data_IF_198446308263
#
_entry.id   IF_198446308263
#
_cell.length_a   1.000
_cell.length_b   1.000
_cell.length_c   1.000
_cell.angle_alpha   90.00
_cell.angle_beta   90.00
_cell.angle_gamma   90.00
#
_symmetry.space_group_name_H-M   'P 1'
#
loop_
_entity.id
_entity.type
_entity.pdbx_description
1 polymer ?
#
# COMPACT_ATOMS: atom_id res chain seq x y z
N UNK A 1 -16.40 42.36 37.36
CA UNK A 1 -15.14 42.52 36.56
C UNK A 1 -14.10 41.93 37.58
N UNK A 2 -13.75 41.37 38.27
CA UNK A 2 -12.69 40.96 39.43
C UNK A 2 -12.08 39.31 39.67
N UNK A 3 -12.09 38.99 38.47
CA UNK A 3 -11.84 37.42 38.27
C UNK A 3 -10.49 36.99 37.72
N UNK A 4 -10.06 38.12 36.51
CA UNK A 4 -9.19 37.64 35.05
C UNK A 4 -7.53 37.92 36.05
N UNK A 5 -7.32 39.04 36.89
CA UNK A 5 -5.99 39.34 36.94
C UNK A 5 -5.37 38.76 38.23
N UNK A 6 -5.73 37.70 38.78
CA UNK A 6 -5.33 36.69 39.37
C UNK A 6 -4.64 35.31 39.00
N UNK A 7 -4.65 34.91 38.17
CA UNK A 7 -4.51 34.02 37.19
C UNK A 7 -3.21 34.01 36.10
N UNK A 8 -2.84 35.60 35.91
CA UNK A 8 -1.79 35.84 35.17
C UNK A 8 -0.27 35.08 35.64
N UNK A 9 -0.22 35.54 36.90
CA UNK A 9 1.36 35.64 37.42
C UNK A 9 1.37 33.60 37.72
N UNK A 10 0.68 33.43 38.56
CA UNK A 10 0.39 31.35 37.92
C UNK A 10 0.84 30.59 36.66
N UNK A 11 0.19 31.49 35.71
CA UNK A 11 0.46 30.90 33.85
C UNK A 11 1.76 30.97 33.51
N UNK A 12 2.42 32.53 33.79
CA UNK A 12 3.61 32.64 33.75
C UNK A 12 4.91 31.98 34.50
N UNK A 13 4.35 32.00 35.62
CA UNK A 13 5.71 30.42 36.52
C UNK A 13 5.67 29.51 35.88
N UNK A 14 4.26 28.70 35.69
CA UNK A 14 4.22 27.47 35.32
C UNK A 14 4.95 27.39 33.93
N UNK A 15 5.01 28.41 32.92
CA UNK A 15 5.38 28.42 31.46
C UNK A 15 7.29 28.47 32.06
N UNK A 16 7.58 29.48 32.96
CA UNK A 16 9.04 29.51 33.49
C UNK A 16 9.87 27.83 33.69
N UNK A 17 9.08 27.51 34.91
CA UNK A 17 9.21 26.04 35.24
C UNK A 17 9.02 24.97 33.89
N UNK A 18 8.52 25.14 32.96
CA UNK A 18 8.60 24.39 32.07
C UNK A 18 9.64 24.78 31.16
N UNK A 19 10.05 25.81 30.90
CA UNK A 19 11.38 26.59 30.36
C UNK A 19 12.69 25.51 30.99
N UNK A 20 12.36 25.54 32.04
CA UNK A 20 13.96 25.69 33.04
C UNK A 20 14.10 24.02 32.83
N UNK A 21 12.80 23.21 32.37
CA UNK A 21 13.04 21.63 33.09
C UNK A 21 12.55 20.87 31.31
N UNK A 22 12.47 21.26 30.95
CA UNK A 22 12.55 20.74 29.48
C UNK A 22 12.24 22.44 28.55
N UNK A 23 13.37 22.22 28.13
CA UNK A 23 13.75 24.02 26.54
C UNK A 23 12.51 23.19 25.41
N UNK A 24 12.35 21.91 24.93
CA UNK A 24 12.05 21.65 23.76
C UNK A 24 10.71 21.58 23.54
N UNK A 25 10.19 21.14 24.63
CA UNK A 25 8.31 21.47 25.28
C UNK A 25 7.92 22.75 25.83
N UNK A 26 9.01 23.75 25.62
CA UNK A 26 8.77 25.19 26.14
C UNK A 26 8.45 25.60 24.55
N UNK A 27 9.18 25.20 23.73
CA UNK A 27 9.42 26.02 22.53
C UNK A 27 8.22 25.20 21.99
N UNK A 28 8.09 24.22 21.75
CA UNK A 28 6.76 23.41 20.75
C UNK A 28 5.26 23.98 21.82
N UNK A 29 5.18 24.12 23.01
CA UNK A 29 4.13 24.84 23.56
C UNK A 29 3.74 26.14 22.74
N UNK A 30 4.96 27.40 22.53
CA UNK A 30 5.28 28.41 22.39
C UNK A 30 4.22 28.40 20.94
N UNK A 31 5.17 27.46 20.30
CA UNK A 31 5.18 27.29 18.86
C UNK A 31 3.31 26.79 17.93
N UNK A 32 3.20 25.98 19.26
CA UNK A 32 1.35 25.57 19.02
C UNK A 32 0.58 26.61 20.05
N UNK A 33 0.68 27.73 20.64
CA UNK A 33 0.10 28.74 20.99
C UNK A 33 0.50 29.98 19.68
N UNK A 34 0.84 29.53 19.13
CA UNK A 34 1.24 31.12 18.00
C UNK A 34 0.57 30.03 16.41
N UNK A 35 0.35 29.23 16.73
CA UNK A 35 0.26 28.26 15.32
C UNK A 35 -0.94 26.90 15.92
N UNK A 36 -2.24 27.54 16.51
CA UNK A 36 -3.51 26.09 16.95
C UNK A 36 -3.29 25.15 15.73
N UNK A 37 -3.02 25.91 14.36
CA UNK A 37 -3.37 24.46 13.46
C UNK A 37 -2.41 23.56 13.86
N UNK A 38 -1.27 23.60 14.14
CA UNK A 38 -0.16 22.38 14.23
C UNK A 38 -0.24 21.59 15.17
N UNK A 39 -1.19 22.17 16.61
CA UNK A 39 -1.52 21.91 17.70
C UNK A 39 -2.30 20.41 16.85
N UNK A 40 -3.36 21.34 16.48
CA UNK A 40 -4.47 20.08 15.80
C UNK A 40 -4.17 19.00 15.10
N UNK A 41 -3.18 19.45 14.24
CA UNK A 41 -2.35 18.45 13.39
C UNK A 41 -1.41 17.37 14.53
N UNK A 42 -1.33 17.68 15.55
CA UNK A 42 -0.63 17.09 16.07
C UNK A 42 -1.08 16.26 17.12
N UNK A 43 -2.18 16.49 17.37
CA UNK A 43 -3.09 16.12 18.48
C UNK A 43 -4.15 15.07 17.42
N UNK A 44 -4.19 15.45 16.48
CA UNK A 44 -5.08 14.65 15.29
C UNK A 44 -4.29 13.85 14.54
N UNK A 45 -3.29 13.62 14.49
CA UNK A 45 -2.07 13.39 13.70
C UNK A 45 -2.43 13.66 12.51
N UNK A 46 -2.32 12.32 11.81
CA UNK A 46 -3.11 12.51 10.50
C UNK A 46 -4.29 12.43 9.77
N UNK A 47 -5.06 11.92 11.00
CA UNK A 47 -6.34 12.11 11.20
C UNK A 47 -7.30 13.60 10.54
N UNK A 48 -6.25 15.03 10.62
CA UNK A 48 -6.42 15.66 10.07
C UNK A 48 -5.88 15.68 8.78
N UNK A 49 -7.05 15.08 7.79
CA UNK A 49 -7.00 15.48 6.38
C UNK A 49 -7.22 17.05 5.64
N UNK A 50 -6.73 17.79 5.22
CA UNK A 50 -6.96 18.66 4.08
C UNK A 50 -7.92 18.69 3.24
N UNK A 51 -9.25 19.24 3.24
CA UNK A 51 -10.15 19.25 2.53
C UNK A 51 -9.63 19.18 0.89
N UNK A 52 -10.22 18.54 0.34
CA UNK A 52 -9.89 18.86 -1.86
C UNK A 52 -10.89 19.69 -1.93
N UNK A 53 -10.36 20.61 -3.02
CA UNK A 53 -10.99 21.82 -3.09
C UNK A 53 -11.36 21.79 -4.60
N UNK A 54 -12.91 21.68 -4.78
CA UNK A 54 -13.38 21.61 -6.30
C UNK A 54 -14.66 22.87 -6.34
N UNK A 55 -14.29 22.97 -7.43
CA UNK A 55 -15.61 23.85 -8.35
C UNK A 55 -16.30 22.69 -9.36
N UNK A 56 -17.58 22.69 -8.74
CA UNK A 56 -18.67 21.89 -9.87
C UNK A 56 -18.65 22.99 -10.97
N UNK A 57 -18.92 22.64 -12.29
CA UNK A 57 -19.32 23.75 -13.27
C UNK A 57 -20.73 23.28 -13.60
N UNK A 58 -21.21 24.13 -14.04
CA UNK A 58 -23.05 23.46 -14.26
C UNK A 58 -22.92 22.67 -15.93
N UNK A 59 -24.00 21.90 -16.05
CA UNK A 59 -23.69 20.86 -17.29
C UNK A 59 -23.30 21.59 -18.65
N UNK A 60 -22.13 21.44 -18.95
CA UNK A 60 -22.02 21.98 -20.34
C UNK A 60 -21.79 20.45 -21.04
N UNK A 61 -21.28 20.34 -22.43
CA UNK A 61 -21.37 19.48 -23.48
C UNK A 61 -20.29 18.51 -22.85
N UNK A 62 -19.42 19.00 -21.92
CA UNK A 62 -18.19 17.98 -21.29
C UNK A 62 -18.72 17.35 -21.16
N UNK A 63 -17.95 15.53 -21.68
CA UNK A 63 -18.35 14.07 -21.33
C UNK A 63 -17.79 14.16 -20.07
N UNK A 64 -18.44 13.11 -19.03
CA UNK A 64 -17.76 12.69 -17.98
C UNK A 64 -16.46 12.39 -17.60
N UNK A 65 -15.84 12.61 -16.32
CA UNK A 65 -14.23 12.07 -16.63
C UNK A 65 -14.26 11.09 -15.40
N UNK A 66 -13.39 10.14 -15.19
CA UNK A 66 -12.90 9.41 -14.30
C UNK A 66 -11.85 10.61 -13.45
N UNK A 67 -11.87 11.23 -12.46
CA UNK A 67 -10.82 11.62 -11.62
C UNK A 67 -10.22 10.97 -10.41
N UNK A 68 -8.87 10.40 -10.70
CA UNK A 68 -8.28 9.42 -10.17
C UNK A 68 -7.64 10.07 -9.33
N UNK A 69 -8.04 9.70 -7.87
CA UNK A 69 -7.20 10.44 -6.51
C UNK A 69 -6.29 9.86 -5.77
N UNK A 70 -5.05 10.19 -5.94
CA UNK A 70 -3.12 9.88 -5.45
C UNK A 70 -2.91 10.82 -4.43
N UNK A 71 -2.77 10.25 -3.58
CA UNK A 71 -1.99 10.90 -2.18
C UNK A 71 -0.94 12.22 -2.94
N UNK A 72 -0.24 12.10 -3.48
CA UNK A 72 0.97 12.78 -5.09
C UNK A 72 0.90 12.47 -6.15
N UNK A 73 1.85 12.92 -6.68
CA UNK A 73 1.67 12.79 -8.30
C UNK A 73 3.49 12.65 -8.85
N UNK A 74 4.47 12.74 -7.72
CA UNK A 74 5.90 12.66 -7.96
C UNK A 74 5.99 11.00 -8.27
N UNK A 75 6.74 10.97 -9.31
CA UNK A 75 7.26 9.91 -10.29
C UNK A 75 8.11 8.86 -9.18
N UNK A 76 9.20 9.64 -8.49
CA UNK A 76 10.29 9.14 -7.46
C UNK A 76 9.52 8.54 -6.30
N UNK A 77 8.51 8.61 -5.95
CA UNK A 77 7.30 8.16 -4.98
C UNK A 77 6.15 7.66 -5.19
N UNK A 78 6.01 7.11 -6.37
CA UNK A 78 5.42 5.88 -6.91
C UNK A 78 5.63 5.05 -6.90
N UNK A 79 5.46 4.34 -6.01
CA UNK A 79 5.47 2.24 -6.25
C UNK A 79 4.75 1.54 -5.32
N UNK A 80 4.28 0.24 -5.55
CA UNK A 80 3.38 -0.38 -5.20
C UNK A 80 1.85 -0.31 -5.71
N UNK A 81 1.12 0.10 -4.89
CA UNK A 81 -0.36 0.22 -4.57
C UNK A 81 -0.46 1.97 -5.81
N UNK A 82 0.24 2.93 -6.07
CA UNK A 82 -0.01 4.31 -6.72
C UNK A 82 0.26 3.35 -8.40
N UNK A 83 1.07 3.07 -8.50
CA UNK A 83 1.34 2.16 -9.63
C UNK A 83 0.51 1.25 -10.56
N UNK A 84 -0.66 0.50 -9.66
CA UNK A 84 -1.35 0.04 -9.89
C UNK A 84 -2.68 0.60 -10.56
N UNK A 85 -3.18 1.77 -9.37
CA UNK A 85 -4.00 3.10 -9.83
C UNK A 85 -3.64 3.45 -11.43
N UNK A 86 -2.26 3.81 -11.41
CA UNK A 86 -1.99 4.20 -13.07
C UNK A 86 -1.98 3.27 -14.11
N UNK A 87 -1.59 2.16 -13.94
CA UNK A 87 -2.02 1.43 -15.05
C UNK A 87 -3.40 1.08 -14.72
N UNK A 88 -3.93 0.93 -14.49
CA UNK A 88 -5.82 1.02 -14.35
C UNK A 88 -6.65 2.40 -14.98
N UNK A 89 -5.59 3.70 -14.57
CA UNK A 89 -6.33 4.89 -15.25
C UNK A 89 -5.90 5.36 -16.65
N UNK A 90 -4.66 4.46 -17.03
CA UNK A 90 -4.31 4.04 -18.53
C UNK A 90 -5.00 4.06 -19.06
N UNK A 91 -5.17 2.20 -18.93
CA UNK A 91 -6.39 1.35 -19.29
C UNK A 91 -7.57 1.88 -19.46
N UNK A 92 -8.40 2.77 -18.64
CA UNK A 92 -9.34 3.48 -19.13
C UNK A 92 -9.36 4.10 -19.86
N UNK A 93 -8.36 5.08 -20.29
CA UNK A 93 -8.30 6.08 -21.05
C UNK A 93 -7.78 5.63 -22.53
N UNK A 94 -7.56 4.65 -22.52
CA UNK A 94 -7.41 3.25 -23.30
C UNK A 94 -8.88 3.38 -24.34
N UNK A 95 -9.40 2.77 -23.34
CA UNK A 95 -10.75 2.37 -23.52
C UNK A 95 -11.72 3.79 -23.97
N UNK A 96 -11.09 5.14 -23.86
CA UNK A 96 -11.92 6.36 -24.56
C UNK A 96 -12.70 6.89 -22.81
N UNK A 97 -12.70 6.11 -22.40
CA UNK A 97 -13.23 7.09 -21.08
C UNK A 97 -12.05 8.15 -20.70
N UNK A 98 -12.97 9.33 -20.20
CA UNK A 98 -12.01 10.53 -19.93
C UNK A 98 -11.44 10.52 -18.77
N UNK A 99 -9.82 10.58 -18.29
CA UNK A 99 -9.27 10.28 -17.51
C UNK A 99 -8.46 11.70 -16.78
N UNK A 100 -8.88 11.86 -16.04
CA UNK A 100 -7.74 12.85 -15.02
C UNK A 100 -6.66 12.44 -13.32
N UNK A 101 -5.47 12.62 -13.52
CA UNK A 101 -5.16 11.94 -12.14
C UNK A 101 -5.08 13.16 -11.25
N UNK A 102 -5.55 13.33 -9.89
CA UNK A 102 -5.47 14.65 -9.30
C UNK A 102 -5.21 14.43 -8.00
N UNK A 103 -3.90 14.81 -7.49
CA UNK A 103 -2.62 14.78 -6.28
C UNK A 103 -3.69 15.92 -5.18
N UNK A 104 -3.86 14.89 -3.99
CA UNK A 104 -4.83 15.59 -3.38
C UNK A 104 -4.21 15.91 -2.06
N UNK A 105 -3.00 15.30 -2.06
CA UNK A 105 -1.90 15.56 -0.88
C UNK A 105 -0.83 17.06 -1.04
N UNK A 106 -0.69 17.22 -2.18
CA UNK A 106 0.33 17.78 -2.57
C UNK A 106 -0.05 18.79 -4.02
N UNK A 107 0.46 19.92 -4.36
CA UNK A 107 0.54 20.02 -5.13
C UNK A 107 1.14 19.22 -6.93
N UNK A 108 0.81 19.82 -8.00
CA UNK A 108 1.49 19.31 -8.94
C UNK A 108 3.08 19.01 -8.98
N UNK A 109 3.80 17.98 -9.03
CA UNK A 109 4.93 17.93 -9.39
C UNK A 109 5.90 18.94 -10.23
N UNK A 110 7.04 19.56 -10.40
CA UNK A 110 7.74 20.71 -11.25
C UNK A 110 8.15 19.18 -12.26
N UNK A 111 8.46 18.11 -12.04
CA UNK A 111 8.73 17.03 -13.33
C UNK A 111 7.64 16.68 -13.88
N UNK A 112 6.31 17.31 -14.04
CA UNK A 112 5.21 16.42 -14.98
C UNK A 112 5.70 15.30 -16.12
N UNK A 113 7.09 15.70 -16.58
CA UNK A 113 7.11 14.82 -17.92
C UNK A 113 7.70 13.38 -17.55
N UNK A 114 8.26 13.86 -16.10
CA UNK A 114 8.99 12.53 -15.61
C UNK A 114 7.84 11.12 -14.86
N UNK A 115 6.67 12.16 -14.92
CA UNK A 115 5.73 11.55 -14.16
C UNK A 115 4.84 10.72 -15.50
N UNK A 116 4.59 11.18 -16.63
CA UNK A 116 4.10 10.66 -18.00
C UNK A 116 5.32 9.24 -18.38
N UNK A 117 6.98 10.01 -18.59
CA UNK A 117 7.66 8.75 -18.85
C UNK A 117 7.84 7.37 -17.94
N UNK A 118 7.12 8.27 -16.81
CA UNK A 118 6.78 6.69 -15.42
C UNK A 118 5.89 5.38 -15.91
N UNK A 119 4.85 6.61 -16.05
CA UNK A 119 3.23 5.87 -16.74
C UNK A 119 3.98 5.07 -17.69
N UNK A 120 4.53 5.84 -19.11
CA UNK A 120 5.06 5.17 -20.12
C UNK A 120 5.97 3.53 -19.47
N UNK A 121 6.42 3.43 -18.92
CA UNK A 121 7.50 2.44 -18.45
C UNK A 121 6.36 0.95 -17.59
N UNK A 122 5.49 1.67 -16.90
CA UNK A 122 4.58 0.71 -16.55
C UNK A 122 3.33 -0.41 -16.93
N UNK A 123 3.59 0.36 -18.13
CA UNK A 123 2.34 0.29 -19.39
C UNK A 123 2.93 -0.79 -20.37
N UNK A 124 4.34 -0.14 -20.43
CA UNK A 124 5.09 -1.25 -21.56
C UNK A 124 6.00 -0.52 -22.44
N UNK A 125 6.97 -1.03 -23.45
CA UNK A 125 7.26 -0.58 -24.38
C UNK A 125 6.52 -0.10 -25.35
N UNK A 126 6.52 1.22 -25.94
CA UNK A 126 6.48 1.91 -27.53
C UNK A 126 5.24 2.64 -27.08
N UNK A 127 4.75 3.04 -25.64
CA UNK A 127 4.26 4.43 -25.33
C UNK A 127 4.85 5.10 -25.30
N UNK A 128 4.61 6.28 -26.09
CA UNK A 128 5.41 7.64 -26.26
C UNK A 128 4.54 8.61 -25.05
N UNK A 129 5.47 9.43 -24.15
CA UNK A 129 4.74 10.66 -23.31
C UNK A 129 4.05 11.15 -23.67
N UNK A 130 3.89 11.85 -24.95
CA UNK A 130 2.63 12.39 -25.97
C UNK A 130 1.70 11.56 -25.76
N UNK A 131 1.86 10.22 -26.54
CA UNK A 131 0.47 9.81 -26.68
C UNK A 131 -0.44 10.04 -25.26
N UNK A 132 0.14 9.54 -24.48
CA UNK A 132 -0.28 9.66 -22.83
C UNK A 132 -0.86 11.20 -22.07
N UNK A 133 0.24 11.91 -22.67
CA UNK A 133 -0.22 13.10 -22.28
C UNK A 133 -1.64 13.70 -23.12
N UNK A 134 -1.94 13.15 -23.63
CA UNK A 134 -3.10 13.37 -24.17
C UNK A 134 -4.72 13.04 -24.10
N UNK A 135 -4.27 11.87 -23.68
CA UNK A 135 -5.22 11.20 -23.38
C UNK A 135 -5.56 10.97 -21.43
N UNK A 136 -4.18 11.49 -20.49
CA UNK A 136 -4.96 11.52 -19.34
C UNK A 136 -4.60 13.07 -19.08
N UNK A 137 -5.00 13.83 -18.25
CA UNK A 137 -4.85 15.03 -18.17
C UNK A 137 -4.42 14.86 -16.06
N UNK A 138 -3.98 15.71 -15.97
CA UNK A 138 -3.55 16.44 -14.52
C UNK A 138 -4.28 17.02 -13.76
N UNK A 139 -4.17 17.41 -12.27
CA UNK A 139 -4.61 18.52 -11.61
C UNK A 139 -4.25 18.13 -10.47
N UNK A 140 -4.55 19.09 -9.66
CA UNK A 140 -3.98 19.17 -7.96
C UNK A 140 -5.49 19.46 -7.27
N UNK A 141 -6.05 19.37 -6.21
CA UNK A 141 -6.93 19.25 -5.54
C UNK A 141 -6.34 20.69 -3.97
N UNK A 142 -5.09 20.77 -3.74
CA UNK A 142 -4.70 21.75 -2.86
C UNK A 142 -5.07 22.87 -2.48
N UNK A 143 -4.80 23.46 -3.60
CA UNK A 143 -5.19 24.84 -3.55
C UNK A 143 -6.86 25.68 -3.31
N UNK A 144 -6.86 26.13 -2.35
CA UNK A 144 -8.41 26.72 -2.01
C UNK A 144 -8.38 27.67 -3.05
N UNK A 145 -7.68 28.37 -3.72
CA UNK A 145 -7.90 29.55 -4.29
C UNK A 145 -7.82 29.23 -5.73
N UNK A 146 -7.31 28.11 -6.15
CA UNK A 146 -7.28 27.39 -7.52
C UNK A 146 -8.02 25.96 -6.99
N UNK A 147 -9.27 26.05 -7.11
CA UNK A 147 -10.26 24.59 -7.07
C UNK A 147 -10.28 24.08 -8.10
N UNK A 148 -9.98 22.85 -8.47
CA UNK A 148 -10.00 21.78 -9.44
C UNK A 148 -11.28 21.74 -10.69
N UNK A 149 -11.91 22.05 -11.38
CA UNK A 149 -12.65 22.42 -12.34
C UNK A 149 -13.34 21.09 -12.35
N UNK A 150 -14.72 20.83 -11.79
CA UNK A 150 -15.36 19.39 -12.36
C UNK A 150 -16.61 19.32 -12.75
N UNK A 151 -16.95 18.71 -13.68
CA UNK A 151 -18.61 18.47 -13.66
C UNK A 151 -19.82 17.68 -13.08
N UNK A 152 -20.27 17.77 -13.00
CA UNK A 152 -21.81 17.57 -11.84
C UNK A 152 -21.44 15.89 -12.07
N UNK A 153 -21.49 15.43 -13.43
CA UNK A 153 -21.47 14.06 -13.68
C UNK A 153 -20.36 13.46 -13.47
N UNK A 154 -19.20 13.69 -12.94
CA UNK A 154 -17.78 13.33 -12.84
C UNK A 154 -17.75 12.12 -12.11
N UNK A 155 -17.39 11.09 -12.08
CA UNK A 155 -16.99 9.69 -11.45
C UNK A 155 -15.83 10.25 -10.89
N UNK A 156 -15.91 9.74 -9.14
CA UNK A 156 -14.26 9.22 -8.73
C UNK A 156 -13.73 8.21 -8.63
N UNK A 157 -12.09 7.47 -8.93
CA UNK A 157 -11.92 6.68 -8.04
C UNK A 157 -10.96 6.59 -6.86
N UNK A 158 -10.98 6.55 -5.75
CA UNK A 158 -10.80 6.72 -4.49
C UNK A 158 -9.43 5.64 -4.70
N UNK A 159 -8.01 5.79 -4.35
CA UNK A 159 -7.43 4.94 -4.94
C UNK A 159 -6.50 4.31 -3.49
N UNK A 160 -6.79 4.92 -2.41
CA UNK A 160 -6.34 5.07 -0.88
C UNK A 160 -7.74 5.46 0.28
N UNK A 161 -7.47 4.82 1.74
CA UNK A 161 -8.95 5.31 2.30
C UNK A 161 -8.71 6.55 2.75
N UNK A 162 -7.78 7.44 2.15
CA UNK A 162 -7.84 8.86 2.98
C UNK A 162 -8.19 9.38 1.73
N UNK A 163 -8.11 9.06 0.98
CA UNK A 163 -8.87 9.74 -0.62
C UNK A 163 -10.19 9.31 -0.58
N UNK A 164 -10.77 7.89 -0.58
CA UNK A 164 -12.22 8.07 0.19
C UNK A 164 -13.12 8.74 1.02
N UNK A 165 -12.25 8.92 2.02
CA UNK A 165 -12.80 9.42 3.38
C UNK A 165 -13.40 11.14 2.91
N UNK A 166 -11.94 11.78 2.59
CA UNK A 166 -12.08 12.82 2.29
C UNK A 166 -13.16 13.28 0.90
N UNK A 167 -13.91 12.15 0.08
CA UNK A 167 -15.06 12.03 -0.96
C UNK A 167 -16.09 12.15 -0.21
N UNK A 168 -16.27 11.98 0.96
CA UNK A 168 -17.64 11.89 1.65
C UNK A 168 -18.20 13.00 2.15
N UNK A 169 -17.87 14.31 2.21
CA UNK A 169 -18.11 15.51 2.60
C UNK A 169 -18.76 15.95 0.84
N UNK A 170 -18.63 15.30 0.12
CA UNK A 170 -18.17 16.35 -1.22
C UNK A 170 -18.91 15.36 -2.23
N UNK A 171 -19.73 14.42 -1.87
CA UNK A 171 -20.68 13.53 -2.50
C UNK A 171 -22.06 13.92 -2.93
N UNK A 172 -22.63 14.68 -1.82
CA UNK A 172 -23.89 15.26 -2.21
C UNK A 172 -23.42 16.67 -3.48
N UNK A 173 -22.83 17.11 -3.77
CA UNK A 173 -22.18 18.10 -4.89
C UNK A 173 -22.85 18.19 -6.00
N UNK A 174 -22.08 16.38 -5.96
CA UNK A 174 -22.17 15.95 -7.42
C UNK A 174 -23.51 14.87 -7.57
N UNK A 175 -23.84 14.35 -8.79
CA UNK A 175 -24.73 13.81 -9.18
C UNK A 175 -24.93 12.45 -9.42
N UNK A 176 -23.51 11.73 -9.68
CA UNK A 176 -23.13 10.96 -9.22
C UNK A 176 -22.37 10.60 -7.54
N UNK A 177 -23.51 9.22 -7.26
CA UNK A 177 -23.35 9.53 -5.96
C UNK A 177 -22.78 8.16 -5.24
N UNK A 178 -22.40 7.79 -6.90
CA UNK A 178 -21.21 6.66 -6.40
C UNK A 178 -19.69 6.72 -7.05
N UNK A 179 -18.99 6.60 -6.11
CA UNK A 179 -17.66 6.30 -6.47
C UNK A 179 -16.60 4.59 -6.99
N UNK A 180 -15.89 5.09 -7.54
CA UNK A 180 -14.91 3.60 -7.60
C UNK A 180 -13.86 3.55 -6.54
N UNK A 181 -13.49 2.56 -6.26
CA UNK A 181 -12.70 2.28 -4.95
C UNK A 181 -11.63 1.07 -5.26
N UNK A 182 -10.69 1.32 -5.47
CA UNK A 182 -9.34 0.71 -5.88
C UNK A 182 -8.94 0.28 -3.94
N UNK A 183 -9.35 -0.89 -3.96
CA UNK A 183 -9.28 -1.30 -2.75
C UNK A 183 -7.74 -2.34 -2.42
N UNK A 184 -6.54 -1.98 -2.18
CA UNK A 184 -5.34 -2.55 -2.22
C UNK A 184 -4.79 -3.95 -1.10
N UNK A 185 -5.74 -3.28 -0.20
CA UNK A 185 -5.38 -4.01 1.14
C UNK A 185 -6.19 -3.72 2.43
N UNK A 186 -6.17 -4.30 3.09
CA UNK A 186 -7.02 -4.37 4.58
C UNK A 186 -6.46 -2.92 5.30
N UNK A 187 -6.51 -1.71 5.04
CA UNK A 187 -5.72 -0.40 4.90
C UNK A 187 -6.23 -0.02 6.50
N UNK A 188 -7.20 -0.49 7.11
CA UNK A 188 -7.40 0.03 8.65
C UNK A 188 -6.39 -0.56 9.19
N UNK A 189 -5.99 -2.14 9.20
CA UNK A 189 -4.89 -2.99 9.19
C UNK A 189 -3.12 -2.19 9.66
N UNK A 190 -3.23 -0.89 8.91
CA UNK A 190 -1.71 -0.18 9.25
C UNK A 190 -1.94 0.77 10.45
N UNK A 191 -2.96 0.52 11.03
CA UNK A 191 -3.22 1.64 12.17
C UNK A 191 -3.01 0.51 13.56
N UNK A 192 -2.47 0.60 14.40
CA UNK A 192 -3.56 0.26 15.79
C UNK A 192 -4.71 0.62 15.84
N UNK A 193 -5.27 -0.06 16.47
CA UNK A 193 -6.79 0.54 17.13
C UNK A 193 -6.87 1.85 17.36
N UNK A 194 -7.15 2.74 16.36
CA UNK A 194 -7.18 3.77 16.80
C UNK A 194 -7.90 4.98 15.63
N UNK A 195 -8.11 6.46 16.02
CA UNK A 195 -9.63 7.01 14.87
C UNK A 195 -9.20 6.53 13.95
N UNK A 196 -8.18 6.56 13.28
CA UNK A 196 -7.82 5.96 11.76
C UNK A 196 -8.15 4.59 11.41
N UNK A 197 -8.06 3.81 12.48
CA UNK A 197 -8.61 2.72 12.05
C UNK A 197 -10.16 2.71 12.19
N UNK A 198 -10.73 3.42 12.69
CA UNK A 198 -12.11 3.47 12.69
C UNK A 198 -12.36 4.09 11.17
N UNK A 199 -11.68 5.62 11.37
CA UNK A 199 -12.03 6.15 9.84
C UNK A 199 -11.78 5.77 8.77
N UNK A 200 -10.34 4.24 8.56
CA UNK A 200 -10.18 3.45 7.21
C UNK A 200 -11.62 2.32 7.09
N UNK A 201 -11.63 1.97 8.27
CA UNK A 201 -12.74 1.19 8.67
C UNK A 201 -14.49 1.96 7.92
N UNK A 202 -15.17 2.77 8.23
CA UNK A 202 -15.79 3.86 7.66
C UNK A 202 -15.99 3.52 6.46
N UNK A 203 -14.79 3.90 5.24
CA UNK A 203 -14.89 3.98 3.76
C UNK A 203 -15.53 2.44 3.09
N UNK A 204 -15.22 1.49 3.53
CA UNK A 204 -15.84 0.50 3.46
C UNK A 204 -17.45 0.62 3.18
N UNK A 205 -17.95 1.64 3.83
CA UNK A 205 -19.41 1.44 4.44
C UNK A 205 -20.07 2.54 3.00
N UNK A 206 -18.92 3.35 2.23
CA UNK A 206 -19.16 4.62 1.88
C UNK A 206 -20.08 4.06 0.34
N UNK A 207 -21.08 4.51 -0.40
CA UNK A 207 -21.36 4.31 -1.84
C UNK A 207 -20.27 3.81 -2.55
N UNK A 208 -19.30 2.90 -2.95
CA UNK A 208 -18.98 2.68 -4.00
C UNK A 208 -18.92 1.50 -4.88
N UNK A 209 -18.39 1.29 -5.78
CA UNK A 209 -18.20 0.11 -6.72
C UNK A 209 -16.65 -0.62 -6.18
N UNK A 210 -16.21 -1.83 -6.28
CA UNK A 210 -14.89 -2.02 -5.58
C UNK A 210 -14.07 -2.63 -6.95
N UNK A 211 -12.61 -1.76 -6.61
CA UNK A 211 -11.87 -2.45 -7.40
C UNK A 211 -11.04 -3.30 -6.56
N UNK A 212 -10.81 -4.62 -6.34
CA UNK A 212 -10.31 -5.71 -5.41
C UNK A 212 -8.76 -6.09 -5.47
N UNK A 213 -7.97 -5.43 -5.11
CA UNK A 213 -6.41 -6.58 -5.32
C UNK A 213 -6.14 -8.01 -4.44
N UNK A 214 -6.66 -9.00 -5.43
CA UNK A 214 -6.48 -10.36 -4.69
C UNK A 214 -7.52 -10.91 -3.97
N UNK A 215 -7.86 -11.91 -4.45
CA UNK A 215 -8.60 -13.13 -3.64
C UNK A 215 -9.12 -13.14 -2.77
N UNK A 216 -7.83 -13.18 -1.65
CA UNK A 216 -7.59 -13.12 -0.65
C UNK A 216 -8.58 -12.10 0.21
N UNK A 217 -7.68 -10.75 -0.26
CA UNK A 217 -8.52 -9.86 0.35
C UNK A 217 -9.85 -9.89 0.12
N UNK A 218 -10.35 -10.26 -0.90
CA UNK A 218 -11.89 -10.08 -1.10
C UNK A 218 -12.60 -11.00 -0.43
N UNK A 219 -11.65 -12.53 0.08
CA UNK A 219 -12.36 -13.24 0.59
C UNK A 219 -12.78 -12.57 2.27
N UNK A 220 -11.45 -12.37 2.68
CA UNK A 220 -11.58 -11.38 4.08
C UNK A 220 -12.79 -10.42 4.06
N UNK A 221 -12.55 -9.35 3.44
CA UNK A 221 -13.71 -8.36 3.44
C UNK A 221 -15.26 -9.38 3.37
N UNK A 222 -15.70 -10.54 2.35
CA UNK A 222 -16.46 -10.90 2.57
C UNK A 222 -17.05 -11.89 3.55
N UNK A 223 -16.29 -12.92 4.45
CA UNK A 223 -16.56 -13.45 5.34
C UNK A 223 -16.70 -12.65 6.62
N UNK A 224 -15.80 -11.41 6.64
CA UNK A 224 -15.57 -10.55 7.69
C UNK A 224 -17.17 -9.64 7.66
N UNK A 225 -17.60 -9.96 6.58
CA UNK A 225 -18.80 -8.88 6.70
C UNK A 225 -18.16 -6.97 6.52
N UNK A 226 -17.42 -6.78 6.34
CA UNK A 226 -16.65 -5.35 6.04
C UNK A 226 -17.07 -4.43 5.41
N UNK A 227 -18.24 -3.42 6.37
CA UNK A 227 -18.98 -2.45 5.25
C UNK A 227 -19.67 -3.01 4.75
N UNK A 228 -19.75 -2.38 3.47
CA UNK A 228 -20.84 -2.90 2.22
C UNK A 228 -21.11 -4.70 2.31
N UNK A 229 -19.84 -5.43 2.14
CA UNK A 229 -19.82 -6.55 2.29
C UNK A 229 -20.86 -7.40 3.07
N UNK A 230 -20.99 -6.64 4.10
CA UNK A 230 -22.53 -7.14 4.59
C UNK A 230 -24.08 -7.14 4.23
N UNK A 231 -23.83 -6.16 3.00
CA UNK A 231 -24.69 -6.26 1.84
C UNK A 231 -25.05 -7.66 0.88
N UNK A 232 -26.64 -7.96 0.59
CA UNK A 232 -26.45 -9.51 0.11
C UNK A 232 -25.89 -9.12 -1.85
N UNK A 233 -25.30 -9.61 -1.83
CA UNK A 233 -24.49 -9.07 -3.77
C UNK A 233 -24.08 -8.21 -3.65
N UNK A 234 -23.39 -7.80 -2.68
CA UNK A 234 -22.84 -6.59 -3.20
C UNK A 234 -21.37 -6.96 -3.52
N UNK A 235 -20.94 -8.30 -3.09
CA UNK A 235 -19.57 -8.83 -3.40
C UNK A 235 -19.53 -9.04 -4.66
N UNK A 236 -20.74 -9.32 -5.65
CA UNK A 236 -21.01 -9.66 -7.18
C UNK A 236 -21.10 -8.41 -7.71
N UNK A 237 -20.75 -7.27 -7.38
CA UNK A 237 -20.57 -5.77 -7.66
C UNK A 237 -19.31 -5.42 -7.95
N UNK A 238 -18.19 -5.97 -7.29
CA UNK A 238 -16.45 -5.76 -7.70
C UNK A 238 -16.72 -6.58 -8.19
N UNK A 239 -15.29 -5.96 -8.94
CA UNK A 239 -14.31 -6.45 -9.76
C UNK A 239 -13.11 -6.97 -9.12
N UNK A 240 -12.43 -8.11 -9.07
CA UNK A 240 -11.31 -8.93 -8.10
C UNK A 240 -10.61 -9.43 -9.68
N UNK A 241 -8.97 -8.88 -9.54
CA UNK A 241 -7.88 -8.88 -9.84
C UNK A 241 -6.74 -9.57 -9.05
N UNK A 242 -6.08 -10.68 -9.76
CA UNK A 242 -4.53 -11.29 -8.75
C UNK A 242 -3.75 -9.88 -9.15
N UNK A 243 -2.40 -10.00 -8.59
CA UNK A 243 -1.06 -9.10 -8.63
C UNK A 243 -0.57 -10.01 -9.82
N UNK A 244 0.10 -9.03 -10.69
CA UNK A 244 0.95 -9.58 -11.60
C UNK A 244 2.44 -9.84 -10.89
N UNK A 245 3.41 -11.18 -10.98
CA UNK A 245 4.73 -11.24 -10.88
C UNK A 245 5.85 -11.11 -12.74
N UNK A 246 5.69 -10.35 -12.88
CA UNK A 246 7.11 -9.68 -14.01
C UNK A 246 7.92 -10.75 -14.24
N UNK A 247 7.92 -11.71 -14.85
CA UNK A 247 8.64 -12.84 -15.06
C UNK A 247 9.90 -12.33 -15.90
N UNK A 248 9.93 -11.54 -15.96
CA UNK A 248 11.14 -11.04 -17.08
C UNK A 248 11.82 -10.48 -15.65
N UNK A 249 11.57 -9.96 -14.60
CA UNK A 249 12.18 -9.66 -13.06
C UNK A 249 12.56 -11.14 -12.54
N UNK A 250 11.35 -11.51 -12.39
CA UNK A 250 11.47 -12.60 -11.43
C UNK A 250 11.01 -14.03 -11.58
N UNK A 251 12.26 -14.60 -11.93
CA UNK A 251 12.25 -15.85 -12.92
C UNK A 251 12.88 -16.50 -11.82
N UNK A 252 13.35 -18.21 -11.67
CA UNK A 252 14.46 -18.90 -11.40
C UNK A 252 15.64 -18.46 -12.32
N UNK A 253 16.83 -19.02 -11.15
CA UNK A 253 18.13 -18.88 -11.91
C UNK A 253 18.72 -19.68 -10.98
N UNK A 254 20.15 -20.09 -11.73
CA UNK A 254 20.51 -21.53 -10.74
C UNK A 254 21.44 -20.77 -9.39
N UNK A 255 21.58 -21.29 -8.60
CA UNK A 255 22.02 -20.79 -7.63
C UNK A 255 23.76 -21.09 -7.13
N UNK A 256 24.79 -20.69 -7.42
CA UNK A 256 25.52 -21.59 -7.33
C UNK A 256 26.39 -21.49 -6.06
N UNK A 257 27.47 -22.11 -5.32
CA UNK A 257 27.95 -22.13 -4.39
C UNK A 257 27.43 -22.53 -3.04
N UNK A 258 28.49 -22.59 -1.82
CA UNK A 258 27.74 -23.46 -0.64
C UNK A 258 26.90 -22.95 0.61
N UNK A 259 27.37 -21.10 0.34
CA UNK A 259 26.78 -20.12 1.09
C UNK A 259 25.26 -19.99 0.76
N UNK A 260 24.16 -20.18 1.84
CA UNK A 260 22.86 -20.23 1.90
C UNK A 260 22.42 -18.46 1.81
N UNK A 261 21.52 -17.85 1.14
CA UNK A 261 21.08 -16.35 1.43
C UNK A 261 19.42 -16.46 2.37
N UNK A 262 19.37 -16.07 3.07
CA UNK A 262 18.22 -15.98 3.61
C UNK A 262 17.70 -14.24 4.00
N UNK A 263 17.02 -13.72 3.33
CA UNK A 263 16.48 -12.84 2.96
C UNK A 263 15.65 -12.42 4.13
N UNK A 264 15.35 -10.89 5.15
CA UNK A 264 14.32 -10.80 5.62
C UNK A 264 13.76 -9.36 5.26
N UNK A 265 12.52 -9.69 4.81
CA UNK A 265 11.63 -8.00 4.75
C UNK A 265 11.46 -7.30 6.07
N UNK A 266 12.43 -6.73 6.03
CA UNK A 266 12.25 -5.78 7.59
C UNK A 266 12.18 -4.59 7.73
N UNK A 267 10.62 -3.77 7.77
CA UNK A 267 9.99 -2.69 8.24
C UNK A 267 9.83 -2.18 9.40
N UNK A 268 10.64 -1.88 10.31
CA UNK A 268 10.08 -1.72 11.66
C UNK A 268 9.55 -0.36 11.86
N UNK A 269 9.52 0.33 11.13
CA UNK A 269 8.08 1.85 10.87
C UNK A 269 6.54 1.00 10.33
N UNK A 270 6.60 -0.30 9.92
CA UNK A 270 5.34 -0.16 9.33
C UNK A 270 5.10 -1.24 10.64
N UNK A 271 3.94 -1.26 11.73
CA UNK A 271 3.72 -2.41 12.62
C UNK A 271 3.16 -3.80 11.98
N UNK A 272 2.22 -3.57 10.73
CA UNK A 272 1.61 -4.59 10.65
C UNK A 272 2.84 -6.05 9.66
N UNK A 273 3.88 -5.31 9.76
CA UNK A 273 5.01 -6.16 9.61
C UNK A 273 5.60 -6.86 10.12
N UNK A 274 5.71 -6.57 11.32
CA UNK A 274 5.74 -7.78 12.38
C UNK A 274 7.24 -7.75 12.61
N UNK A 275 7.57 -6.41 12.18
CA UNK A 275 9.08 -6.93 12.76
C UNK A 275 10.16 -7.69 13.64
N UNK A 276 9.61 -7.09 14.53
CA UNK A 276 9.50 -7.63 16.21
C UNK A 276 9.49 -9.31 16.46
N UNK A 277 8.59 -9.59 16.36
CA UNK A 277 8.53 -11.13 15.79
C UNK A 277 8.93 -12.40 14.85
N UNK A 278 9.25 -11.51 13.94
CA UNK A 278 9.87 -12.10 12.51
C UNK A 278 11.39 -11.52 13.23
N UNK A 279 11.95 -11.09 13.43
CA UNK A 279 13.51 -10.83 14.39
C UNK A 279 13.78 -12.00 14.86
N UNK A 280 12.75 -12.06 16.09
CA UNK A 280 12.86 -12.92 17.03
C UNK A 280 12.76 -14.39 16.56
N UNK A 281 11.61 -14.71 15.88
CA UNK A 281 11.60 -16.12 15.34
C UNK A 281 13.31 -16.44 14.17
N UNK A 282 13.75 -15.43 13.69
CA UNK A 282 14.78 -15.60 13.04
C UNK A 282 16.13 -15.83 13.65
N UNK A 283 16.20 -15.07 14.78
CA UNK A 283 17.13 -15.55 16.16
C UNK A 283 17.26 -16.77 16.68
N UNK A 284 16.01 -17.03 17.31
CA UNK A 284 15.61 -18.68 17.81
C UNK A 284 16.29 -19.49 16.22
N UNK A 285 15.74 -19.32 15.47
CA UNK A 285 15.96 -20.40 14.24
C UNK A 285 17.25 -20.32 14.03
N UNK A 286 17.77 -19.42 14.59
CA UNK A 286 19.37 -19.66 13.87
C UNK A 286 20.45 -20.41 14.34
N UNK A 287 19.60 -20.72 16.26
CA UNK A 287 20.60 -21.53 16.37
C UNK A 287 20.28 -23.10 16.31
N UNK A 288 19.34 -23.44 15.34
CA UNK A 288 18.84 -24.86 14.89
C UNK A 288 20.21 -25.12 13.91
N UNK A 289 20.33 -26.12 13.94
CA UNK A 289 21.24 -26.92 13.19
C UNK A 289 21.26 -26.62 11.98
N UNK A 290 20.23 -26.49 10.98
CA UNK A 290 19.97 -26.12 9.71
C UNK A 290 20.77 -25.08 9.45
N UNK A 291 21.01 -23.85 10.81
CA UNK A 291 21.63 -22.44 10.31
C UNK A 291 22.70 -22.39 11.11
N UNK A 292 23.06 -23.27 12.55
CA UNK A 292 23.87 -23.52 13.01
C UNK A 292 25.32 -23.95 12.26
N UNK A 293 25.25 -25.18 11.45
CA UNK A 293 26.28 -25.58 11.25
C UNK A 293 26.36 -25.69 9.73
N UNK A 294 25.57 -24.95 8.96
CA UNK A 294 25.80 -24.47 7.62
C UNK A 294 26.05 -23.11 7.42
N UNK A 295 26.73 -22.85 5.84
CA UNK A 295 26.89 -21.25 5.35
C UNK A 295 25.73 -20.76 5.39
N UNK A 296 25.05 -19.60 5.98
CA UNK A 296 24.05 -18.49 5.57
C UNK A 296 24.53 -17.15 5.66
N UNK A 297 24.34 -16.76 4.92
CA UNK A 297 24.24 -14.77 4.95
C UNK A 297 22.49 -14.30 5.30
N UNK A 298 22.18 -13.31 6.46
CA UNK A 298 21.55 -13.61 6.86
C UNK A 298 21.27 -11.75 6.17
N UNK A 299 20.30 -10.77 5.35
CA UNK A 299 20.12 -9.96 5.02
C UNK A 299 18.81 -9.29 4.99
N UNK A 300 18.65 -7.84 5.80
CA UNK A 300 17.77 -7.42 6.07
C UNK A 300 17.31 -6.23 4.59
N UNK A 301 16.15 -6.67 4.00
CA UNK A 301 15.62 -5.54 2.75
C UNK A 301 14.11 -4.62 3.11
N UNK A 302 13.93 -4.07 2.68
CA UNK A 302 12.49 -3.21 3.12
C UNK A 302 12.76 -1.70 3.25
N UNK A 303 14.17 -1.50 3.56
CA UNK A 303 14.53 0.14 3.10
C UNK A 303 14.26 0.39 5.26
N UNK A 304 14.68 1.71 5.87
CA UNK A 304 14.77 1.62 6.87
C UNK A 304 16.50 1.69 7.05
N UNK A 305 16.91 2.60 8.49
CA UNK A 305 18.00 2.63 9.01
C UNK A 305 18.19 1.55 10.18
N UNK A 306 18.54 0.13 9.69
CA UNK A 306 19.02 -0.44 10.08
C UNK A 306 20.60 -0.79 10.81
N UNK A 307 20.95 -1.20 11.84
CA UNK A 307 22.27 -1.29 12.16
C UNK A 307 22.53 -3.11 12.23
N UNK A 308 23.24 -3.24 11.94
CA UNK A 308 23.95 -4.67 12.29
C UNK A 308 23.24 -5.26 12.98
N UNK A 309 22.89 -6.35 13.18
CA UNK A 309 22.00 -6.71 14.22
C UNK A 309 22.28 -8.51 14.75
N UNK A 310 22.89 -9.07 15.92
CA UNK A 310 23.13 -10.12 16.24
C UNK A 310 22.18 -10.93 16.41
N UNK A 311 22.32 -11.91 15.89
CA UNK A 311 21.84 -13.38 15.92
C UNK A 311 22.45 -14.34 16.78
N UNK A 312 21.70 -15.52 16.99
CA UNK A 312 22.16 -16.71 17.82
C UNK A 312 23.87 -17.30 17.11
N UNK A 313 24.74 -17.69 18.03
CA UNK A 313 25.80 -18.57 17.47
C UNK A 313 27.05 -17.67 16.78
N UNK A 314 26.82 -16.31 16.96
CA UNK A 314 27.54 -15.71 16.17
C UNK A 314 27.67 -14.86 14.81
N UNK A 315 26.59 -15.43 14.39
CA UNK A 315 25.87 -14.83 13.18
C UNK A 315 25.14 -13.25 13.48
N UNK A 316 25.44 -12.74 11.90
CA UNK A 316 24.47 -11.48 12.21
C UNK A 316 23.64 -11.37 10.88
N UNK A 317 22.61 -10.71 11.38
CA UNK A 317 21.87 -9.86 9.97
C UNK A 317 22.60 -8.83 9.75
N UNK A 318 23.09 -8.49 8.38
CA UNK A 318 23.15 -7.42 7.91
C UNK A 318 21.75 -6.66 7.02
N UNK A 319 22.01 -5.25 7.10
CA UNK A 319 20.95 -4.59 6.19
C UNK A 319 21.58 -3.81 5.18
N UNK A 320 20.83 -4.52 4.35
CA UNK A 320 20.83 -4.08 2.73
C UNK A 320 20.59 -2.87 2.54
N UNK A 321 21.97 -1.98 1.17
CA UNK A 321 21.73 -0.51 1.46
C UNK A 321 20.09 -0.79 0.57
N UNK A 322 19.79 0.60 0.08
CA UNK A 322 18.72 1.01 -1.01
C UNK A 322 18.78 0.53 -2.29
N UNK A 323 18.05 -0.37 -2.66
CA UNK A 323 17.77 -1.14 -4.21
C UNK A 323 17.28 -0.20 -4.98
N UNK A 324 17.95 -0.40 -6.58
CA UNK A 324 16.27 0.00 -7.09
C UNK A 324 15.66 -1.65 -7.28
N UNK A 325 14.68 -1.19 -8.47
CA UNK A 325 13.84 -2.47 -8.40
C UNK A 325 14.44 -3.18 -9.00
N UNK A 326 15.43 -3.14 -10.00
CA UNK A 326 16.12 -4.41 -10.81
C UNK A 326 17.36 -4.92 -9.51
N UNK A 327 17.99 -4.53 -9.09
CA UNK A 327 18.66 -5.07 -7.72
C UNK A 327 18.03 -6.04 -6.72
N UNK A 328 16.78 -5.08 -6.79
CA UNK A 328 16.03 -6.37 -5.40
C UNK A 328 15.27 -7.07 -6.28
N UNK A 329 15.36 -7.20 -7.40
CA UNK A 329 15.06 -8.52 -7.78
C UNK A 329 16.07 -9.65 -8.33
N UNK A 330 17.20 -8.75 -8.49
CA UNK A 330 18.92 -9.48 -8.65
C UNK A 330 18.96 -10.45 -7.10
N UNK A 331 18.46 -9.54 -6.33
CA UNK A 331 18.71 -9.96 -4.45
C UNK A 331 17.58 -11.16 -4.21
N UNK A 332 16.39 -11.11 -4.82
CA UNK A 332 15.18 -11.70 -4.61
C UNK A 332 15.70 -12.84 -5.72
N UNK A 333 16.20 -13.17 -6.66
CA UNK A 333 16.50 -14.20 -7.55
C UNK A 333 17.99 -15.03 -6.91
N UNK A 334 19.08 -14.00 -6.60
CA UNK A 334 19.82 -14.82 -5.39
C UNK A 334 19.70 -15.77 -4.39
N UNK A 335 18.50 -15.41 -3.60
CA UNK A 335 18.24 -16.17 -2.20
C UNK A 335 17.87 -17.08 -2.26
N UNK A 336 17.75 -18.23 -1.10
CA UNK A 336 17.00 -19.31 -0.52
C UNK A 336 15.86 -19.09 0.30
N UNK A 337 15.72 -18.19 0.73
CA UNK A 337 14.76 -18.38 1.80
C UNK A 337 14.53 -16.28 1.83
N UNK A 338 12.94 -15.82 2.16
CA UNK A 338 12.48 -14.83 2.11
C UNK A 338 11.86 -15.07 3.73
N UNK A 339 12.34 -14.55 4.55
CA UNK A 339 11.03 -14.65 5.72
C UNK A 339 10.28 -12.34 5.69
N UNK A 340 9.21 -12.73 5.60
CA UNK A 340 7.95 -11.66 5.33
C UNK A 340 7.02 -12.00 5.80
N UNK A 341 6.85 -11.93 7.22
CA UNK A 341 5.46 -11.87 8.19
C UNK A 341 4.99 -10.51 7.77
N UNK A 342 3.69 -10.78 8.10
CA UNK A 342 2.61 -9.55 7.90
C UNK A 342 1.23 -9.66 7.80
N UNK A 343 1.17 -9.36 9.13
CA UNK A 343 -0.79 -9.29 9.53
C UNK A 343 -1.98 -8.16 9.04
N UNK A 344 -1.61 -9.27 7.93
CA UNK A 344 -2.99 -8.55 6.74
C UNK A 344 -3.57 -9.66 5.73
N UNK A 345 -4.59 -9.80 5.24
CA UNK A 345 -5.51 -10.60 4.44
C UNK A 345 -4.64 -11.15 3.47
N UNK A 346 -3.87 -10.16 2.62
CA UNK A 346 -3.25 -9.42 1.48
C UNK A 346 -1.60 -10.35 1.25
N UNK A 347 -1.55 -11.33 0.24
CA UNK A 347 -0.48 -12.14 0.51
C UNK A 347 0.88 -11.53 0.53
N UNK A 348 1.20 -10.54 0.05
CA UNK A 348 2.20 -9.74 -0.05
C UNK A 348 3.02 -9.93 -1.30
N UNK A 349 3.37 -8.93 -2.64
CA UNK A 349 4.36 -8.94 -3.24
C UNK A 349 5.37 -10.17 -3.25
N UNK A 350 6.52 -9.73 -2.03
CA UNK A 350 7.55 -10.13 -1.71
C UNK A 350 7.52 -11.15 -1.72
N UNK A 351 5.99 -11.92 -0.94
CA UNK A 351 6.00 -13.57 -1.12
C UNK A 351 6.15 -14.29 -2.44
N UNK A 352 5.27 -13.40 -3.38
CA UNK A 352 4.78 -14.14 -4.39
C UNK A 352 6.26 -13.85 -5.27
N UNK A 353 7.08 -12.63 -5.35
CA UNK A 353 8.25 -12.51 -6.04
C UNK A 353 9.07 -13.63 -5.82
N UNK A 354 9.19 -13.97 -4.51
CA UNK A 354 10.25 -14.83 -4.05
C UNK A 354 9.89 -16.37 -4.37
N UNK A 355 8.41 -16.16 -4.69
CA UNK A 355 8.11 -17.73 -5.17
C UNK A 355 8.03 -17.54 -6.41
N UNK A 356 8.24 -16.80 -7.39
CA UNK A 356 8.84 -16.74 -9.08
C UNK A 356 9.57 -17.08 -8.61
N UNK A 357 10.63 -16.50 -7.92
CA UNK A 357 11.98 -16.94 -8.01
C UNK A 357 12.71 -18.29 -7.60
N UNK A 358 11.99 -18.93 -7.69
CA UNK A 358 11.80 -20.13 -7.12
C UNK A 358 12.54 -20.64 -5.53
N UNK A 359 12.74 -19.62 -4.76
CA UNK A 359 12.63 -19.25 -3.38
C UNK A 359 11.40 -19.90 -2.32
N UNK A 360 12.09 -20.45 -1.57
CA UNK A 360 11.02 -20.29 -0.40
C UNK A 360 10.43 -19.35 0.90
N UNK A 361 9.62 -18.25 0.40
CA UNK A 361 9.02 -17.72 1.04
C UNK A 361 8.21 -17.91 2.24
N UNK A 362 8.79 -17.53 3.57
CA UNK A 362 8.01 -17.94 5.21
C UNK A 362 7.18 -16.82 5.18
N UNK A 363 6.09 -16.74 5.30
CA UNK A 363 4.96 -15.72 6.07
C UNK A 363 4.06 -16.50 6.97
N UNK A 364 3.19 -15.14 7.23
CA UNK A 364 1.76 -15.95 8.33
C UNK A 364 0.91 -15.93 8.18
N UNK A 365 -0.05 -17.00 8.21
CA UNK A 365 -1.64 -16.58 8.55
C UNK A 365 -1.95 -15.86 8.94
N UNK A 366 -3.80 -14.77 8.11
CA UNK A 366 -4.36 -14.25 9.20
C UNK A 366 -5.74 -14.01 8.44
N UNK A 367 -6.33 -14.48 9.00
CA UNK A 367 -7.62 -13.76 8.39
C UNK A 367 -8.33 -15.23 7.24
N UNK A 368 -8.17 -14.80 6.22
CA UNK A 368 -8.81 -15.17 4.75
C UNK A 368 -7.00 -16.18 4.38
N UNK A 369 -6.22 -15.38 4.69
CA UNK A 369 -4.84 -15.52 3.79
C UNK A 369 -4.32 -17.14 5.15
N UNK A 370 -5.02 -18.28 4.58
CA UNK A 370 -5.07 -19.44 5.18
C UNK A 370 -4.09 -20.25 4.78
N UNK A 371 -2.96 -21.18 5.37
CA UNK A 371 -1.73 -22.30 4.74
C UNK A 371 -2.29 -22.76 3.63
N UNK A 372 -3.57 -23.05 3.82
CA UNK A 372 -4.32 -23.68 2.00
C UNK A 372 -4.05 -22.91 1.16
N UNK A 373 -4.83 -22.08 1.16
CA UNK A 373 -5.07 -20.72 0.33
C UNK A 373 -3.44 -20.38 -0.33
N UNK A 374 -2.45 -19.69 0.42
CA UNK A 374 -1.52 -19.86 -0.23
C UNK A 374 -0.70 -20.65 -0.20
N UNK A 375 -0.83 -22.14 -0.16
CA UNK A 375 -0.30 -23.28 -0.94
C UNK A 375 -0.99 -23.07 -2.21
N UNK A 376 -2.34 -23.28 -2.08
CA UNK A 376 -2.29 -23.13 -3.99
C UNK A 376 -2.03 -22.03 -4.67
N UNK A 377 -1.50 -20.77 -4.31
CA UNK A 377 -0.64 -19.65 -5.13
C UNK A 377 0.26 -20.54 -5.34
N UNK A 378 1.34 -21.25 -4.20
CA UNK A 378 2.46 -21.81 -4.57
C UNK A 378 3.06 -22.56 -3.16
N UNK A 379 3.05 -24.01 -3.76
CA UNK A 379 3.81 -25.07 -2.73
C UNK A 379 5.30 -24.59 -1.70
N UNK A 380 5.93 -23.68 -2.56
CA UNK A 380 7.07 -23.27 -1.99
C UNK A 380 6.72 -22.13 -0.98
N UNK A 381 5.48 -21.65 -0.54
CA UNK A 381 5.49 -20.46 0.65
C UNK A 381 5.29 -21.84 1.74
N UNK A 382 5.89 -21.16 2.54
CA UNK A 382 5.90 -22.02 4.14
C UNK A 382 4.99 -20.80 4.79
N UNK A 383 3.71 -21.64 5.23
CA UNK A 383 3.11 -20.43 6.17
C UNK A 383 2.97 -20.35 8.00
N UNK A 384 2.70 -19.97 8.76
CA UNK A 384 2.88 -20.29 9.87
C UNK A 384 1.91 -19.03 11.03
N UNK A 385 1.58 -19.54 11.96
CA UNK A 385 0.88 -18.70 12.79
C UNK A 385 1.66 -17.39 12.79
N UNK A 386 0.99 -16.15 13.27
CA UNK A 386 1.81 -15.18 13.63
C UNK A 386 2.12 -15.12 15.44
N UNK A 387 3.50 -15.67 15.45
CA UNK A 387 4.12 -15.90 16.58
C UNK A 387 5.62 -16.62 16.31
N UNK A 388 6.50 -15.95 17.52
CA UNK A 388 7.40 -16.00 17.14
C UNK A 388 8.52 -17.77 17.15
N UNK A 389 7.45 -18.65 17.92
CA UNK A 389 7.59 -20.59 17.75
C UNK A 389 7.21 -20.37 16.12
N UNK A 390 5.82 -19.80 16.04
CA UNK A 390 5.23 -20.19 14.15
C UNK A 390 6.35 -19.94 13.47
N UNK A 391 6.85 -18.97 13.73
CA UNK A 391 7.88 -18.56 12.73
C UNK A 391 9.28 -19.01 12.26
N UNK A 392 9.48 -19.24 14.10
CA UNK A 392 11.32 -20.03 14.11
C UNK A 392 10.86 -21.54 13.62
N UNK A 393 9.70 -21.85 13.64
CA UNK A 393 9.61 -23.60 13.16
C UNK A 393 9.45 -23.54 11.56
N UNK A 394 8.95 -22.36 11.37
CA UNK A 394 8.77 -22.50 9.53
C UNK A 394 9.76 -22.10 8.94
N UNK A 395 11.06 -21.09 9.37
CA UNK A 395 12.37 -20.62 8.76
C UNK A 395 13.06 -22.51 9.18
N UNK A 396 12.97 -23.37 9.90
CA UNK A 396 13.81 -24.91 10.09
C UNK A 396 13.11 -25.22 8.97
N UNK A 397 12.14 -24.85 9.23
CA UNK A 397 11.32 -26.12 7.44
C UNK A 397 12.09 -25.68 6.14
N UNK A 398 12.10 -24.50 6.11
CA UNK A 398 12.46 -23.58 4.84
C UNK A 398 13.61 -23.95 5.05
N UNK A 399 15.14 -23.81 5.80
CA UNK A 399 15.77 -24.02 5.78
C UNK A 399 16.35 -25.32 5.43
N UNK A 400 15.60 -26.13 5.93
CA UNK A 400 15.86 -27.83 5.69
C UNK A 400 15.82 -28.02 4.30
N UNK A 401 14.69 -27.22 3.26
CA UNK A 401 14.39 -27.76 2.07
C UNK A 401 15.53 -26.77 1.30
N UNK A 402 15.87 -25.54 1.33
CA UNK A 402 16.41 -24.91 1.05
C UNK A 402 18.26 -25.74 0.92
N UNK A 403 18.38 -26.89 2.07
CA UNK A 403 19.70 -27.82 1.97
C UNK A 403 19.65 -28.71 0.82
N UNK A 404 18.24 -29.05 1.41
CA UNK A 404 18.10 -30.40 0.06
C UNK A 404 17.95 -29.95 -0.99
N UNK A 405 18.48 -28.32 -1.43
CA UNK A 405 17.77 -28.02 -3.04
C UNK A 405 16.72 -28.26 -3.77
N UNK A 406 15.44 -29.02 -2.77
CA UNK A 406 14.33 -29.20 -3.07
C UNK A 406 13.21 -28.00 -3.63
N UNK A 407 14.13 -27.36 -4.54
CA UNK A 407 13.50 -26.92 -5.55
C UNK A 407 12.59 -27.21 -6.52
N UNK A 408 11.16 -27.47 -6.23
CA UNK A 408 9.88 -27.71 -7.21
C UNK A 408 10.13 -27.08 -8.17
N UNK A 409 10.00 -27.99 -9.31
CA UNK A 409 8.81 -27.08 -10.53
C UNK A 409 7.81 -26.72 -10.41
N UNK A 410 7.71 -25.99 -9.46
CA UNK A 410 6.64 -25.30 -9.04
C UNK A 410 5.95 -23.63 -10.05
N UNK A 411 4.78 -23.69 -9.76
CA UNK A 411 4.09 -22.70 -10.69
C UNK A 411 3.47 -22.01 -9.64
N UNK A 412 3.91 -20.59 -10.04
CA UNK A 412 3.41 -19.17 -9.38
C UNK A 412 1.75 -19.11 -9.45
N UNK A 413 0.45 -19.54 -9.49
CA UNK A 413 -0.95 -19.35 -9.88
C UNK A 413 -1.56 -17.99 -10.30
N UNK A 414 -0.39 -17.19 -11.21
CA UNK A 414 -0.70 -15.60 -10.93
C UNK A 414 -0.52 -15.52 -12.66
N UNK A 415 -0.77 -14.12 -12.90
CA UNK A 415 -0.70 -13.02 -14.46
C UNK A 415 1.25 -13.36 -14.13
N UNK A 416 1.27 -12.83 -16.12
CA UNK A 416 2.94 -13.11 -15.57
C UNK A 416 3.42 -11.76 -16.14
N UNK A 417 1.89 -10.83 -16.52
CA UNK A 417 2.30 -9.29 -16.61
C UNK A 417 1.17 -8.37 -15.92
N UNK A 418 1.22 -7.29 -15.88
CA UNK A 418 -0.20 -6.21 -15.00
C UNK A 418 -1.16 -6.00 -16.52
N UNK A 419 -0.96 -5.91 -17.93
CA UNK A 419 -1.81 -6.05 -18.76
C UNK A 419 -2.75 -7.13 -18.45
N UNK A 420 -2.67 -7.99 -18.81
CA UNK A 420 -3.13 -9.45 -18.60
C UNK A 420 -3.62 -9.32 -17.23
N UNK A 421 -3.08 -9.42 -15.88
CA UNK A 421 -3.70 -9.24 -14.72
C UNK A 421 -5.17 -8.11 -14.50
N UNK A 422 -5.10 -6.78 -15.33
CA UNK A 422 -6.28 -5.62 -15.37
C UNK A 422 -7.17 -5.84 -16.70
N UNK A 423 -6.77 -6.56 -17.16
CA UNK A 423 -7.58 -6.07 -18.81
C UNK A 423 -8.89 -6.55 -17.94
N UNK A 424 -9.41 -7.65 -17.85
CA UNK A 424 -10.78 -7.71 -17.15
C UNK A 424 -11.37 -6.67 -15.98
N UNK A 425 -10.68 -6.23 -15.25
CA UNK A 425 -10.71 -5.34 -14.44
C UNK A 425 -11.10 -4.09 -14.88
N UNK A 426 -10.14 -3.33 -15.88
CA UNK A 426 -10.46 -2.50 -16.89
C UNK A 426 -11.75 -2.38 -17.40
N UNK A 427 -11.86 -3.39 -18.42
CA UNK A 427 -13.59 -3.14 -18.97
C UNK A 427 -14.50 -3.64 -18.02
N UNK A 428 -14.63 -4.16 -16.59
CA UNK A 428 -15.51 -4.02 -15.80
C UNK A 428 -15.54 -2.87 -15.23
N UNK A 429 -14.14 -1.64 -14.91
CA UNK A 429 -14.27 -0.66 -14.28
C UNK A 429 -15.07 0.63 -15.18
N UNK A 430 -14.63 -0.03 -17.01
CA UNK A 430 -15.38 1.20 -17.35
C UNK A 430 -16.82 1.26 -17.89
N UNK A 431 -17.71 -0.47 -17.50
CA UNK A 431 -18.76 -0.43 -17.65
C UNK A 431 -19.43 0.16 -16.72
N UNK A 432 -18.94 0.17 -15.13
CA UNK A 432 -19.11 0.69 -13.95
C UNK A 432 -19.64 2.07 -13.79
N UNK A 433 -18.42 2.40 -14.54
CA UNK A 433 -18.56 4.69 -14.94
C UNK A 433 -19.52 4.91 -15.74
N UNK A 434 -19.56 3.91 -16.88
CA UNK A 434 -21.17 3.70 -18.07
C UNK A 434 -22.38 3.75 -17.12
N UNK A 435 -22.27 2.86 -16.48
CA UNK A 435 -23.45 2.66 -15.43
C UNK A 435 -23.47 3.72 -14.34
N UNK A 436 -22.75 4.21 -13.70
CA UNK A 436 -22.97 5.11 -13.08
C UNK A 436 -23.60 6.71 -13.53
N UNK A 437 -23.00 6.93 -14.39
CA UNK A 437 -23.00 8.19 -15.05
C UNK A 437 -24.24 7.84 -15.99
N UNK A 438 -25.37 6.96 -16.25
CA UNK A 438 -26.31 6.58 -17.14
C UNK A 438 -27.05 6.36 -16.05
N UNK A 439 -27.33 6.77 -14.38
CA UNK A 439 -28.21 7.01 -13.72
C UNK A 439 -28.42 8.26 -12.96
N UNK A 440 -27.48 8.93 -13.79
CA UNK A 440 -27.70 10.29 -13.34
C UNK A 440 -28.37 11.34 -14.93
N UNK A 441 -28.82 10.37 -15.68
CA UNK A 441 -29.24 11.19 -17.06
C UNK A 441 -30.85 11.29 -16.96
N UNK A 442 -31.50 12.21 -17.17
CA UNK A 442 -32.79 12.76 -16.24
C UNK A 442 -33.90 11.64 -16.80
#
# INVERSE_FOLDING_TARGET
MSRSLLTLPRKIGAQALVLLRDPKRFIENLDYSLHPEKLRQKLLGFEFMPPMHFDVEPVGNASPHVNVLLPKLEAGSLTGGPNTALMIAYGLAALGVPIRLLAVDEALPEDVAGLYKHIGVLVGQGHNQEQIRRIIALGSTVDPNLPMKVGPHDVFLATYWTTAFRLKPLLDRFQTKEFLYLIQDFEPSFYPWSSSYAQALETYSMPYRGLINEQLLAYHLKETKTGRFAEAGFADRCAVFEPAVDRRLFHAVDRAGPVRTLLFYARPGQPRNLFGIGFEALRIATAHPVFAENDWRYLAIGGGSLGRMPLEVGQVMTPAPWMSYEAYAGAMRAADILLCPMLSPHTGYPVLEMAACRGIPVTNTFGSKTADRLRNLSTHIVAATPSIEGLAAALVEAGSRALRDERLCDHVALPEDWPSALATTIDTAAEMFREIVARCEP
#
